data_IF_862652332579
#
_entry.id   IF_862652332579
#
_cell.length_a   1.000
_cell.length_b   1.000
_cell.length_c   1.000
_cell.angle_alpha   90.00
_cell.angle_beta   90.00
_cell.angle_gamma   90.00
#
_symmetry.space_group_name_H-M   'P 1'
#
loop_
_entity.id
_entity.type
_entity.pdbx_description
1 polymer ?
#
# COMPACT_ATOMS: atom_id res chain seq x y z
N UNK A 1 -16.97 6.04 -11.25
CA UNK A 1 -15.71 7.25 -10.33
C UNK A 1 -14.75 7.86 -11.70
N UNK A 2 -14.46 8.37 -11.94
CA UNK A 2 -13.19 8.89 -12.56
C UNK A 2 -12.09 8.50 -11.79
N UNK A 3 -10.82 8.81 -12.11
CA UNK A 3 -9.76 8.35 -11.52
C UNK A 3 -8.90 9.02 -10.51
N UNK A 4 -9.47 10.54 -10.87
CA UNK A 4 -9.24 11.67 -9.92
C UNK A 4 -9.93 11.25 -8.65
N UNK A 5 -11.10 10.87 -8.51
CA UNK A 5 -11.81 10.50 -7.44
C UNK A 5 -11.34 9.51 -6.92
N UNK A 6 -11.19 8.43 -7.47
CA UNK A 6 -10.68 7.34 -7.17
C UNK A 6 -9.26 6.85 -6.63
N UNK A 7 -8.30 8.33 -6.95
CA UNK A 7 -7.09 8.96 -6.11
C UNK A 7 -7.52 9.23 -4.82
N UNK A 8 -8.49 10.26 -4.76
CA UNK A 8 -9.03 11.17 -3.62
C UNK A 8 -9.56 10.22 -2.58
N UNK A 9 -10.53 8.88 -3.19
CA UNK A 9 -11.01 8.15 -2.40
C UNK A 9 -9.62 7.04 -1.31
N UNK A 10 -8.42 6.46 -2.62
CA UNK A 10 -8.02 5.70 -1.99
C UNK A 10 -7.17 6.44 -0.72
N UNK A 11 -6.69 7.70 -1.27
CA UNK A 11 -5.14 8.53 -0.37
C UNK A 11 -5.73 9.01 0.92
N UNK A 12 -7.51 9.40 1.11
CA UNK A 12 -8.30 9.41 2.07
C UNK A 12 -8.51 8.32 3.19
N UNK A 13 -8.04 6.81 2.08
CA UNK A 13 -8.16 5.69 2.94
C UNK A 13 -7.29 5.91 3.64
N UNK A 14 -5.80 5.85 3.19
CA UNK A 14 -4.31 5.77 3.35
C UNK A 14 -4.21 6.88 4.78
N UNK A 15 -4.82 8.18 4.79
CA UNK A 15 -4.79 9.22 5.92
C UNK A 15 -5.79 8.81 7.10
N UNK A 16 -6.72 7.84 7.18
CA UNK A 16 -7.60 7.42 8.08
C UNK A 16 -6.86 6.31 8.88
N UNK A 17 -5.87 6.27 8.33
CA UNK A 17 -5.30 4.40 8.61
C UNK A 17 -3.99 4.70 9.20
N UNK A 18 -3.55 4.73 10.54
CA UNK A 18 -2.36 5.37 11.47
C UNK A 18 -1.36 4.03 10.99
N UNK A 19 -1.54 3.16 10.76
CA UNK A 19 -0.43 2.16 9.97
C UNK A 19 0.22 2.70 8.70
N UNK A 20 -0.94 3.12 7.86
CA UNK A 20 -0.67 3.56 6.35
C UNK A 20 -0.02 4.50 6.97
N UNK A 21 0.04 5.79 7.92
CA UNK A 21 0.28 7.21 7.82
C UNK A 21 1.88 6.63 8.75
N UNK A 22 1.52 5.51 9.68
CA UNK A 22 3.19 5.35 10.23
C UNK A 22 4.53 5.00 9.05
N UNK A 23 3.59 4.37 8.09
CA UNK A 23 4.67 3.42 6.78
C UNK A 23 4.86 4.93 5.93
N UNK A 24 4.18 5.74 6.15
CA UNK A 24 4.42 6.69 4.98
C UNK A 24 3.89 6.47 3.70
N UNK A 25 2.96 5.41 3.60
CA UNK A 25 2.24 4.98 2.68
C UNK A 25 1.69 5.91 1.57
N UNK A 26 1.82 6.18 0.00
CA UNK A 26 1.05 7.28 -0.83
C UNK A 26 0.73 6.48 -1.99
N UNK A 27 -0.50 7.11 -2.38
CA UNK A 27 -0.81 6.57 -3.57
C UNK A 27 -0.33 6.86 -4.83
N UNK A 28 -0.12 6.41 -6.14
CA UNK A 28 0.56 6.75 -7.13
C UNK A 28 -0.20 6.95 -8.06
N UNK A 29 -0.56 5.88 -7.69
CA UNK A 29 -2.07 5.22 -8.98
C UNK A 29 -3.35 4.71 -8.22
N UNK A 30 -4.51 5.43 -8.72
CA UNK A 30 -5.58 4.81 -8.25
C UNK A 30 -6.86 4.49 -9.35
N UNK A 31 -7.06 3.20 -10.11
CA UNK A 31 -8.44 3.56 -11.18
C UNK A 31 -8.84 2.29 -10.64
N UNK A 32 -10.41 2.07 -11.43
CA UNK A 32 -11.35 0.47 -10.92
C UNK A 32 -10.23 -0.45 -11.20
N UNK A 33 -9.86 -1.26 -9.93
CA UNK A 33 -9.62 -2.43 -10.01
C UNK A 33 -7.79 -2.37 -9.70
N UNK A 34 -7.35 -1.13 -9.96
CA UNK A 34 -6.09 -1.08 -9.78
C UNK A 34 -5.92 -0.26 -9.38
N UNK A 35 -4.45 -0.40 -8.52
CA UNK A 35 -3.87 0.61 -7.20
C UNK A 35 -1.95 0.66 -7.34
N UNK A 36 -1.91 1.66 -7.25
CA UNK A 36 -0.29 1.45 -6.92
C UNK A 36 0.26 2.71 -5.91
N UNK A 37 0.83 1.56 -4.73
CA UNK A 37 1.11 2.34 -3.86
C UNK A 37 2.42 2.27 -2.94
N UNK A 38 2.54 3.33 -2.89
CA UNK A 38 4.37 3.61 -2.58
C UNK A 38 4.63 3.87 -1.22
N UNK A 39 6.19 3.17 -0.54
CA UNK A 39 6.90 3.79 1.00
C UNK A 39 8.31 4.25 0.11
N UNK A 40 8.82 4.67 1.14
CA UNK A 40 9.73 5.66 0.85
C UNK A 40 10.57 5.00 2.14
N UNK A 41 11.95 4.44 1.79
CA UNK A 41 12.70 3.89 2.43
C UNK A 41 13.41 5.06 3.35
N UNK A 42 13.04 4.25 4.36
CA UNK A 42 13.90 5.17 5.54
C UNK A 42 14.19 4.30 6.49
N UNK A 43 15.44 4.83 7.61
CA UNK A 43 16.47 4.09 8.35
C UNK A 43 15.43 3.31 9.50
N UNK A 44 14.31 3.47 9.69
CA UNK A 44 13.56 2.39 10.84
C UNK A 44 12.60 1.70 10.03
N UNK A 45 12.70 1.57 8.75
CA UNK A 45 12.11 0.57 7.87
C UNK A 45 12.65 -0.36 7.25
N UNK A 46 14.17 -0.61 7.88
CA UNK A 46 15.38 -1.36 7.57
C UNK A 46 15.81 -2.51 8.34
N UNK A 47 15.52 -4.26 7.44
CA UNK A 47 16.32 -4.87 8.65
C UNK A 47 18.07 -5.00 8.78
N UNK A 48 18.67 -5.50 9.94
CA UNK A 48 19.74 -5.56 10.19
C UNK A 48 20.81 -5.33 9.15
N UNK A 49 21.04 -5.73 8.00
CA UNK A 49 21.83 -5.86 6.78
C UNK A 49 21.38 -4.34 6.04
N UNK A 50 20.29 -3.68 6.24
CA UNK A 50 20.34 -2.56 5.71
C UNK A 50 19.24 -2.20 4.80
N UNK A 51 18.45 -3.43 4.33
CA UNK A 51 17.88 -3.83 3.61
C UNK A 51 16.53 -3.33 3.72
N UNK A 52 15.30 -2.98 2.93
CA UNK A 52 14.10 -2.60 3.48
C UNK A 52 13.30 -4.12 3.74
N UNK A 53 13.38 -3.72 4.77
CA UNK A 53 12.59 -5.21 5.93
C UNK A 53 10.93 -6.15 5.26
N UNK A 54 11.58 -7.24 4.83
CA UNK A 54 10.22 -8.00 4.40
C UNK A 54 8.82 -7.33 4.97
N UNK A 55 8.93 -7.36 6.04
CA UNK A 55 7.45 -6.91 6.77
C UNK A 55 6.90 -5.55 6.05
N UNK A 56 8.05 -4.91 5.91
CA UNK A 56 7.22 -3.52 4.98
C UNK A 56 6.93 -3.92 3.47
N UNK A 57 7.39 -4.48 2.96
CA UNK A 57 7.11 -5.13 1.10
C UNK A 57 5.74 -6.03 1.68
N UNK A 58 5.49 -6.70 2.75
CA UNK A 58 4.36 -7.63 2.76
C UNK A 58 3.42 -6.49 3.45
N UNK A 59 3.54 -5.57 4.12
CA UNK A 59 2.37 -4.11 4.73
C UNK A 59 1.90 -3.83 3.68
N UNK A 60 2.87 -3.66 2.29
CA UNK A 60 2.79 -2.48 1.46
C UNK A 60 1.44 -3.21 0.05
N UNK A 61 1.78 -4.62 0.07
CA UNK A 61 1.23 -5.66 -0.38
C UNK A 61 0.08 -5.75 -0.08
N UNK A 62 -0.17 -6.10 0.93
CA UNK A 62 -1.59 -6.08 1.32
C UNK A 62 -2.00 -4.68 1.35
N UNK A 63 -2.10 -3.60 1.73
CA UNK A 63 -2.29 -2.08 1.63
C UNK A 63 -3.07 -2.54 0.26
N UNK A 64 -2.25 -2.27 -0.61
CA UNK A 64 -2.16 -2.29 -2.01
C UNK A 64 -3.28 -2.97 -2.59
N UNK A 65 -3.52 -4.09 -2.59
CA UNK A 65 -5.04 -5.42 -2.72
C UNK A 65 -5.72 -4.93 -1.90
N UNK A 66 -5.96 -4.33 -0.71
CA UNK A 66 -6.91 -3.94 0.05
C UNK A 66 -7.86 -2.29 -1.00
N UNK A 67 -6.85 -1.97 -0.62
CA UNK A 67 -7.29 -0.90 -1.53
C UNK A 67 -7.97 -0.76 -3.33
N UNK A 68 -7.60 -1.60 -3.95
CA UNK A 68 -7.73 -2.55 -4.69
C UNK A 68 -9.33 -2.73 -4.89
N UNK A 69 -9.51 -3.66 -3.94
CA UNK A 69 -10.47 -4.17 -3.85
C UNK A 69 -11.88 -3.09 -3.64
N UNK A 70 -11.29 -2.27 -2.88
CA UNK A 70 -11.96 -0.89 -2.76
C UNK A 70 -12.67 -0.13 -3.57
N UNK A 71 -11.37 0.16 -4.75
CA UNK A 71 -11.95 0.86 -5.99
C UNK A 71 -13.64 -0.27 -6.23
N UNK A 72 -13.60 -1.34 -5.99
CA UNK A 72 -14.68 -1.86 -6.79
C UNK A 72 -15.74 -1.79 -6.09
N UNK A 73 -15.73 -1.69 -4.73
CA UNK A 73 -16.92 -1.71 -4.00
C UNK A 73 -18.07 -0.34 -3.86
N UNK A 74 -18.91 0.09 -3.74
CA UNK A 74 -19.79 1.27 -3.52
C UNK A 74 -19.31 1.87 -2.09
N UNK A 75 -19.60 3.20 -1.89
CA UNK A 75 -19.21 3.97 -0.85
C UNK A 75 -19.65 3.40 0.46
N UNK A 76 -18.97 3.16 1.34
CA UNK A 76 -19.59 3.08 3.09
C UNK A 76 -18.77 1.74 2.94
N UNK A 77 -18.54 0.90 1.87
CA UNK A 77 -17.73 -0.30 2.41
C UNK A 77 -16.41 -0.09 2.74
N UNK A 78 -15.80 -1.23 2.99
CA UNK A 78 -14.40 -1.34 3.43
C UNK A 78 -14.26 -2.97 2.98
N UNK A 79 -12.81 -2.85 3.46
CA UNK A 79 -11.99 -3.98 3.11
C UNK A 79 -11.26 -4.56 3.91
N UNK A 80 -11.52 -5.94 4.51
CA UNK A 80 -10.75 -6.60 5.52
C UNK A 80 -10.25 -7.99 5.29
N UNK A 81 -8.62 -7.66 5.37
CA UNK A 81 -8.34 -8.75 4.76
C UNK A 81 -7.79 -10.09 5.11
N UNK A 82 -7.92 -11.34 4.90
CA UNK A 82 -8.19 -12.50 5.67
C UNK A 82 -7.24 -13.12 5.76
N UNK A 83 -6.53 -13.39 4.37
CA UNK A 83 -5.05 -13.82 4.07
C UNK A 83 -4.15 -13.61 2.96
N UNK A 84 -3.18 -13.65 2.63
CA UNK A 84 -2.29 -13.20 1.81
C UNK A 84 -0.95 -14.05 1.64
N UNK A 85 -0.72 -14.74 0.70
CA UNK A 85 0.68 -15.34 0.03
C UNK A 85 1.83 -14.50 -0.33
N UNK A 86 2.90 -14.54 -0.03
CA UNK A 86 4.02 -13.30 -0.39
C UNK A 86 4.76 -14.47 -0.15
N UNK A 87 5.59 -14.13 -1.41
CA UNK A 87 7.47 -15.06 -1.87
C UNK A 87 8.63 -13.13 -2.37
N UNK A 88 9.18 -13.76 -1.12
CA UNK A 88 10.38 -12.70 -1.72
C UNK A 88 11.38 -13.49 -2.95
N UNK A 89 11.05 -12.56 -4.13
CA UNK A 89 12.34 -12.99 -5.00
C UNK A 89 13.15 -12.32 -5.37
N UNK A 90 13.42 -11.34 -4.71
CA UNK A 90 14.66 -10.09 -4.80
C UNK A 90 14.27 -9.11 -3.92
N UNK A 91 15.51 -8.97 -3.25
CA UNK A 91 16.13 -7.40 -2.01
C UNK A 91 15.34 -6.10 -2.67
N UNK A 92 14.63 -5.19 -2.24
CA UNK A 92 14.70 -4.33 -2.25
C UNK A 92 15.80 -3.00 -2.15
N UNK A 93 16.27 -2.85 -3.44
CA UNK A 93 17.58 -1.80 -3.62
C UNK A 93 17.22 -0.83 -3.79
N UNK A 94 16.09 -0.17 -3.98
CA UNK A 94 15.76 0.97 -4.51
C UNK A 94 15.25 2.24 -3.35
N UNK A 95 15.40 3.61 -3.31
CA UNK A 95 14.91 4.02 -2.43
C UNK A 95 13.48 4.45 -1.85
N UNK A 96 12.53 4.08 -2.95
CA UNK A 96 10.77 3.72 -3.15
C UNK A 96 10.68 2.48 -3.64
N UNK A 97 9.93 1.81 -2.83
CA UNK A 97 9.05 0.60 -3.50
C UNK A 97 7.99 1.20 -4.04
N UNK A 98 7.31 0.71 -4.41
CA UNK A 98 5.72 0.38 -5.33
C UNK A 98 5.41 -1.04 -4.70
#
# INVERSE_FOLDING_TARGET
MNDNEMMRRVAAGIQNQSFGKLLGLQVEEAEEGRVVISCQKRDDLLQQTGLLHGGVTGALCEAAAGYAGLTVLPEGYSVIGVEYKINFLRAITTDKAY
#
